data_IF_770464615197
#
_entry.id   IF_770464615197
#
_cell.length_a   1.000
_cell.length_b   1.000
_cell.length_c   1.000
_cell.angle_alpha   90.00
_cell.angle_beta   90.00
_cell.angle_gamma   90.00
#
_symmetry.space_group_name_H-M   'P 1'
#
loop_
_entity.id
_entity.type
_entity.pdbx_description
1 polymer ?
#
# COMPACT_ATOMS: atom_id res chain seq x y z
N UNK A 1 14.73 -14.00 51.77
CA UNK A 1 14.79 -13.96 50.02
C UNK A 1 13.57 -14.59 49.65
N UNK A 2 12.77 -13.91 49.58
CA UNK A 2 11.14 -14.33 49.30
C UNK A 2 11.17 -14.02 47.28
N UNK A 3 11.25 -15.48 46.96
CA UNK A 3 11.00 -15.96 45.77
C UNK A 3 10.06 -15.16 44.87
N UNK A 4 10.19 -14.89 44.00
CA UNK A 4 9.17 -13.99 43.50
C UNK A 4 7.82 -14.87 42.80
N UNK A 5 6.52 -14.32 42.94
CA UNK A 5 5.15 -15.29 42.55
C UNK A 5 4.82 -15.25 41.10
N UNK A 6 4.74 -16.22 40.62
CA UNK A 6 4.61 -16.34 39.10
C UNK A 6 3.10 -15.54 38.46
N UNK A 7 3.85 -14.67 37.95
CA UNK A 7 2.28 -13.80 37.53
C UNK A 7 1.62 -14.60 36.41
N UNK A 8 0.45 -15.18 36.70
CA UNK A 8 -0.31 -15.76 35.81
C UNK A 8 -1.11 -14.48 34.30
N UNK A 9 0.07 -14.76 33.38
CA UNK A 9 -0.48 -14.39 31.83
C UNK A 9 -1.51 -15.26 31.88
N UNK A 10 -3.04 -14.84 31.75
CA UNK A 10 -4.14 -15.30 30.96
C UNK A 10 -4.17 -15.17 29.95
N UNK A 11 -3.38 -15.92 29.43
CA UNK A 11 -4.66 -15.71 27.95
C UNK A 11 -5.85 -15.47 27.37
N UNK A 12 -6.07 -14.27 26.76
CA UNK A 12 -7.33 -13.76 26.80
C UNK A 12 -7.47 -14.90 25.61
N UNK A 13 -9.44 -14.46 25.44
CA UNK A 13 -9.26 -15.79 24.20
C UNK A 13 -9.76 -14.69 23.32
N UNK A 14 -9.60 -15.13 21.87
CA UNK A 14 -10.07 -14.20 20.50
C UNK A 14 -11.35 -13.49 20.83
N UNK A 15 -12.31 -13.90 21.80
CA UNK A 15 -13.55 -13.45 21.43
C UNK A 15 -13.31 -12.24 22.54
N UNK A 16 -13.12 -12.42 23.75
CA UNK A 16 -12.74 -11.26 24.61
C UNK A 16 -11.84 -10.32 24.55
N UNK A 17 -11.23 -10.66 23.64
CA UNK A 17 -10.15 -9.56 22.74
C UNK A 17 -10.71 -8.26 21.82
N UNK A 18 -11.78 -9.13 20.74
CA UNK A 18 -12.66 -8.46 19.71
C UNK A 18 -13.45 -7.83 20.64
N UNK A 19 -14.21 -8.22 22.38
CA UNK A 19 -14.97 -7.54 22.59
C UNK A 19 -13.99 -6.09 23.18
N UNK A 20 -12.66 -6.61 23.63
CA UNK A 20 -12.33 -5.30 24.34
C UNK A 20 -11.90 -4.53 23.62
N UNK A 21 -11.67 -5.08 22.53
CA UNK A 21 -11.18 -3.74 20.66
C UNK A 21 -12.46 -3.01 20.64
N UNK A 22 -13.70 -3.60 20.78
CA UNK A 22 -15.29 -2.83 20.40
C UNK A 22 -15.09 -2.02 21.31
N UNK A 23 -15.00 -2.42 22.42
CA UNK A 23 -15.05 -1.28 23.70
C UNK A 23 -14.41 -0.27 23.66
N UNK A 24 -12.57 -0.32 23.53
CA UNK A 24 -12.06 0.94 23.50
C UNK A 24 -12.30 1.99 22.27
N UNK A 25 -12.44 0.78 20.96
CA UNK A 25 -13.11 1.94 20.14
C UNK A 25 -14.34 2.80 20.49
N UNK A 26 -15.05 2.38 20.69
CA UNK A 26 -16.67 2.74 20.83
C UNK A 26 -16.58 4.19 21.67
N UNK A 27 -15.20 3.87 22.93
CA UNK A 27 -15.07 4.84 23.87
C UNK A 27 -14.02 5.94 23.23
N UNK A 28 -13.57 5.74 22.44
CA UNK A 28 -12.96 6.77 21.55
C UNK A 28 -13.78 7.91 20.44
N UNK A 29 -14.62 6.70 19.66
CA UNK A 29 -15.73 7.40 18.70
C UNK A 29 -16.47 8.45 19.35
N UNK A 30 -16.76 8.04 21.03
CA UNK A 30 -17.90 8.65 21.34
C UNK A 30 -17.94 8.62 23.01
N UNK A 31 -17.13 9.29 23.39
CA UNK A 31 -16.44 9.16 24.53
C UNK A 31 -17.60 10.03 25.64
N UNK A 32 -18.39 10.44 25.10
CA UNK A 32 -20.04 11.24 26.21
C UNK A 32 -21.00 10.43 25.76
N UNK A 33 -21.18 8.89 25.02
CA UNK A 33 -21.82 8.22 25.07
C UNK A 33 -22.33 7.52 26.87
N UNK A 34 -23.85 7.70 26.80
CA UNK A 34 -24.18 7.07 27.93
C UNK A 34 -23.53 5.34 28.21
N UNK A 35 -23.47 4.51 29.31
CA UNK A 35 -22.98 3.57 29.37
C UNK A 35 -24.25 2.41 28.66
N UNK A 36 -25.51 2.67 28.58
CA UNK A 36 -26.28 2.00 27.95
C UNK A 36 -26.45 2.03 26.53
N UNK A 37 -25.85 3.10 26.20
CA UNK A 37 -26.12 3.53 24.26
C UNK A 37 -24.74 2.57 24.17
N UNK A 38 -23.09 2.64 24.79
CA UNK A 38 -22.23 1.86 24.88
C UNK A 38 -22.38 0.46 24.36
N UNK A 39 -23.66 0.05 25.43
CA UNK A 39 -23.92 -1.47 25.52
C UNK A 39 -24.37 -1.87 24.47
N UNK A 40 -25.70 -1.16 23.58
CA UNK A 40 -26.42 -1.16 22.43
C UNK A 40 -25.51 -1.49 21.07
N UNK A 41 -24.26 -0.55 21.49
CA UNK A 41 -23.45 -0.46 20.08
C UNK A 41 -22.49 -1.47 19.99
N UNK A 42 -21.93 -1.77 21.00
CA UNK A 42 -20.91 -3.12 21.42
C UNK A 42 -21.80 -4.26 21.03
N UNK A 43 -22.90 -4.28 21.42
CA UNK A 43 -24.01 -5.57 21.36
C UNK A 43 -24.13 -6.10 22.38
N UNK A 44 -23.35 -5.90 23.53
CA UNK A 44 -23.83 -6.22 24.80
C UNK A 44 -24.43 -6.20 26.01
N UNK A 45 -24.90 -6.91 27.14
CA UNK A 45 -25.90 -6.35 28.04
C UNK A 45 -24.78 -5.35 28.72
N UNK A 46 -25.84 -4.26 29.40
CA UNK A 46 -25.42 -3.68 30.35
C UNK A 46 -24.28 -3.89 31.39
N UNK A 47 -24.55 -4.95 32.13
CA UNK A 47 -24.01 -5.61 33.32
C UNK A 47 -22.80 -6.20 32.50
N UNK A 48 -22.42 -6.89 31.32
CA UNK A 48 -21.35 -6.71 30.46
C UNK A 48 -20.37 -6.08 30.29
N UNK A 49 -20.98 -5.06 29.79
CA UNK A 49 -20.39 -3.46 29.45
C UNK A 49 -19.38 -2.84 31.14
N UNK A 50 -20.40 -2.84 31.74
CA UNK A 50 -19.88 -2.35 32.93
C UNK A 50 -18.91 -3.30 34.11
N UNK A 51 -18.63 -4.70 33.86
CA UNK A 51 -17.64 -5.16 33.78
C UNK A 51 -16.05 -5.18 33.16
N UNK A 52 -16.27 -4.97 32.01
CA UNK A 52 -15.33 -4.52 31.18
C UNK A 52 -15.02 -3.02 31.51
N UNK A 53 -15.27 -2.79 31.22
CA UNK A 53 -15.03 -1.29 31.71
C UNK A 53 -14.65 -0.91 33.22
N UNK A 54 -14.60 -2.14 34.03
CA UNK A 54 -13.73 -2.14 35.68
C UNK A 54 -12.43 -2.88 35.08
N UNK A 55 -12.98 -3.92 34.41
CA UNK A 55 -11.53 -4.41 34.15
C UNK A 55 -10.61 -3.60 33.18
N UNK A 56 -11.04 -2.86 32.18
CA UNK A 56 -10.08 -1.71 31.48
C UNK A 56 -9.62 -0.57 32.32
N UNK A 57 -10.60 0.03 33.26
CA UNK A 57 -9.72 -0.05 34.10
C UNK A 57 -8.90 0.12 35.22
N UNK A 58 -8.90 -1.19 35.21
CA UNK A 58 -8.02 -1.74 36.72
C UNK A 58 -6.49 -2.34 35.83
N UNK A 59 -7.08 -2.45 34.55
CA UNK A 59 -5.91 -2.81 33.66
C UNK A 59 -4.87 -1.15 32.96
N UNK A 60 -5.67 -0.13 33.38
CA UNK A 60 -5.31 0.99 33.41
C UNK A 60 -5.23 1.57 31.79
N UNK A 61 -6.34 0.98 31.33
CA UNK A 61 -6.74 1.57 29.41
C UNK A 61 -7.69 2.31 29.29
N UNK A 62 -8.49 2.41 30.00
CA UNK A 62 -9.58 3.67 30.20
C UNK A 62 -9.23 4.28 32.20
N UNK A 63 -9.23 5.99 31.70
CA UNK A 63 -9.29 6.74 32.72
C UNK A 63 -10.85 6.97 32.87
N UNK A 64 -11.26 6.87 34.28
CA UNK A 64 -12.82 7.48 34.75
C UNK A 64 -12.96 8.64 35.13
N UNK A 65 -13.44 9.89 34.60
CA UNK A 65 -13.13 11.69 34.88
C UNK A 65 -15.14 11.47 35.51
N UNK A 66 -15.02 12.50 36.70
CA UNK A 66 -16.50 12.56 36.84
C UNK A 66 -17.01 14.07 36.09
N UNK A 67 -18.47 13.80 35.67
CA UNK A 67 -19.26 14.73 34.55
C UNK A 67 -19.45 15.62 35.44
N UNK A 68 -19.51 17.02 35.36
CA UNK A 68 -20.32 18.22 35.87
C UNK A 68 -21.32 18.19 35.01
N UNK A 69 -22.87 17.87 35.66
CA UNK A 69 -23.82 18.05 35.14
C UNK A 69 -25.45 17.76 35.89
N UNK A 70 -26.50 18.21 36.01
CA UNK A 70 -27.45 17.75 36.47
C UNK A 70 -28.14 17.11 35.99
N UNK A 71 -27.53 15.75 35.43
CA UNK A 71 -28.34 14.57 35.30
C UNK A 71 -27.43 13.88 35.69
N UNK A 72 -28.09 12.82 36.58
CA UNK A 72 -27.67 11.76 37.56
C UNK A 72 -27.10 10.29 36.99
N UNK A 73 -27.57 10.22 35.50
CA UNK A 73 -27.41 9.13 34.91
C UNK A 73 -26.07 9.29 33.97
N UNK A 74 -25.37 10.32 33.76
CA UNK A 74 -24.07 10.95 33.11
C UNK A 74 -22.95 10.96 33.84
N UNK A 75 -23.03 10.30 34.91
CA UNK A 75 -21.64 10.94 36.56
C UNK A 75 -20.26 10.74 35.63
N UNK A 76 -19.86 9.24 34.80
CA UNK A 76 -19.03 9.39 34.16
C UNK A 76 -18.81 9.46 32.81
N UNK A 77 -17.14 10.42 32.48
CA UNK A 77 -16.79 10.27 31.48
C UNK A 77 -15.43 9.35 30.85
N UNK A 78 -15.55 8.51 30.28
CA UNK A 78 -14.84 7.66 29.92
C UNK A 78 -13.76 8.14 28.56
N UNK A 79 -12.58 8.33 29.32
CA UNK A 79 -11.17 8.57 28.14
C UNK A 79 -10.18 7.16 27.85
N UNK A 80 -9.65 7.44 26.77
CA UNK A 80 -8.80 6.90 26.42
C UNK A 80 -7.19 6.65 27.21
N UNK A 81 -6.61 5.92 28.13
CA UNK A 81 -5.31 6.32 28.28
C UNK A 81 -4.24 6.01 27.01
N UNK A 82 -2.71 6.11 26.91
CA UNK A 82 -1.93 6.41 25.98
C UNK A 82 -1.92 4.83 25.64
N UNK A 83 -1.65 3.95 26.99
CA UNK A 83 -1.65 2.53 26.73
C UNK A 83 -2.93 1.87 26.68
N UNK A 84 -3.99 2.48 26.40
CA UNK A 84 -5.40 2.22 26.26
C UNK A 84 -5.64 1.93 24.37
N UNK A 85 -5.17 3.41 23.92
CA UNK A 85 -4.82 4.07 22.89
C UNK A 85 -3.66 2.77 21.95
N UNK A 86 -2.78 2.77 22.52
CA UNK A 86 -1.57 1.75 22.27
C UNK A 86 -2.29 0.16 21.75
N UNK A 87 -3.36 0.12 22.43
CA UNK A 87 -3.87 -1.39 23.15
C UNK A 87 -4.64 -1.49 21.91
N UNK A 88 -5.95 -0.51 21.81
CA UNK A 88 -6.78 -0.59 21.01
C UNK A 88 -6.09 -0.89 19.35
N UNK A 89 -5.24 0.22 19.14
CA UNK A 89 -4.28 -0.03 18.04
C UNK A 89 -3.86 -1.63 18.13
N UNK A 90 -3.04 -1.95 18.87
CA UNK A 90 -2.47 -3.78 18.75
C UNK A 90 -3.47 -4.55 18.53
N UNK A 91 -4.83 -4.46 19.28
CA UNK A 91 -6.01 -5.23 19.06
C UNK A 91 -6.79 -4.92 17.72
N UNK A 92 -7.10 -3.72 16.96
CA UNK A 92 -7.69 -3.89 15.87
C UNK A 92 -6.64 -4.29 14.67
N UNK A 93 -5.23 -4.84 15.06
CA UNK A 93 -4.48 -5.34 13.96
C UNK A 93 -4.42 -6.65 13.77
N UNK A 94 -4.73 -7.49 15.10
CA UNK A 94 -4.84 -8.51 15.67
C UNK A 94 -6.59 -9.15 15.16
N UNK A 95 -7.64 -8.06 14.56
CA UNK A 95 -8.86 -8.53 14.15
C UNK A 95 -9.06 -8.45 12.97
N UNK A 96 -7.93 -7.27 12.25
CA UNK A 96 -8.32 -7.48 10.95
C UNK A 96 -7.63 -8.56 10.39
N UNK A 97 -6.04 -9.05 10.98
CA UNK A 97 -5.65 -10.24 10.77
C UNK A 97 -6.71 -11.21 10.63
N UNK A 98 -7.28 -11.79 11.58
CA UNK A 98 -8.39 -12.42 11.87
C UNK A 98 -9.50 -12.65 10.74
N UNK A 99 -9.51 -11.58 10.13
CA UNK A 99 -11.10 -11.32 9.70
C UNK A 99 -10.74 -11.40 8.49
N UNK A 100 -9.57 -10.90 8.00
CA UNK A 100 -9.00 -11.58 6.40
C UNK A 100 -8.64 -12.94 6.40
N UNK A 101 -8.23 -13.59 7.32
CA UNK A 101 -7.99 -15.02 6.99
C UNK A 101 -9.37 -15.73 7.63
N UNK A 102 -10.12 -15.20 7.49
CA UNK A 102 -11.73 -15.99 7.85
C UNK A 102 -12.18 -15.48 6.25
N UNK A 103 -12.25 -14.07 5.66
CA UNK A 103 -12.63 -13.98 3.98
C UNK A 103 -11.59 -14.91 3.20
N UNK A 104 -10.66 -15.05 3.64
CA UNK A 104 -9.60 -16.00 2.22
C UNK A 104 -9.98 -16.90 2.15
N UNK A 105 -10.11 -17.64 3.92
CA UNK A 105 -10.91 -19.04 3.94
C UNK A 105 -12.13 -19.14 2.68
N UNK A 106 -12.88 -18.25 3.28
CA UNK A 106 -14.43 -18.27 3.22
C UNK A 106 -14.33 -17.97 1.09
N UNK A 107 -13.32 -17.11 0.88
CA UNK A 107 -13.36 -16.50 -0.96
C UNK A 107 -13.03 -18.18 -1.51
N UNK A 108 -12.04 -18.77 -0.82
CA UNK A 108 -11.50 -19.99 -1.53
C UNK A 108 -11.90 -21.31 -1.81
N UNK A 109 -12.93 -21.09 -0.31
CA UNK A 109 -14.08 -21.95 -0.28
C UNK A 109 -15.30 -22.12 -1.62
N UNK A 110 -15.47 -20.83 -1.61
CA UNK A 110 -16.50 -19.99 -3.00
C UNK A 110 -15.95 -19.82 -4.36
N UNK A 111 -14.92 -19.80 -4.54
CA UNK A 111 -14.34 -19.38 -5.90
C UNK A 111 -13.41 -20.30 -6.45
N UNK A 112 -12.56 -20.94 -5.22
CA UNK A 112 -11.47 -22.07 -5.67
C UNK A 112 -10.01 -20.96 -5.46
N UNK A 113 -10.27 -19.95 -5.37
CA UNK A 113 -9.28 -19.20 -5.35
C UNK A 113 -8.70 -17.46 -4.46
N UNK A 114 -7.88 -17.52 -3.94
CA UNK A 114 -7.65 -16.46 -2.94
C UNK A 114 -7.92 -15.11 -2.98
N UNK A 115 -8.36 -14.32 -2.35
CA UNK A 115 -8.59 -12.99 -2.59
C UNK A 115 -7.55 -12.05 -2.64
N UNK A 116 -6.54 -12.63 -2.86
CA UNK A 116 -5.06 -11.29 -2.33
C UNK A 116 -5.35 -10.56 -1.37
N UNK A 117 -5.86 -10.24 -0.45
CA UNK A 117 -6.40 -9.38 0.69
C UNK A 117 -5.37 -9.58 1.70
N UNK A 118 -4.56 -8.53 1.50
CA UNK A 118 -3.04 -8.58 2.73
C UNK A 118 -3.54 -7.39 3.80
N UNK A 119 -3.76 -7.79 4.84
CA UNK A 119 -3.98 -6.48 5.84
C UNK A 119 -2.72 -5.51 6.00
N UNK A 120 -3.24 -4.09 6.44
CA UNK A 120 -2.55 -3.07 6.26
C UNK A 120 -1.05 -3.11 7.10
N UNK A 121 -0.85 -3.99 7.94
CA UNK A 121 0.76 -4.47 8.59
C UNK A 121 1.86 -4.95 8.07
N UNK A 122 1.61 -5.43 6.53
CA UNK A 122 2.35 -5.76 5.83
C UNK A 122 3.07 -4.67 4.90
N UNK A 123 3.12 -3.44 5.09
CA UNK A 123 3.45 -2.27 4.11
C UNK A 123 4.97 -2.98 3.63
N UNK A 124 5.22 -4.16 4.72
CA UNK A 124 6.78 -4.14 4.18
C UNK A 124 6.25 -5.58 4.09
N UNK A 125 6.24 -6.04 2.70
CA UNK A 125 6.30 -7.83 2.47
C UNK A 125 7.57 -7.90 2.99
N UNK A 126 8.08 -8.71 3.86
CA UNK A 126 9.46 -9.28 4.68
C UNK A 126 9.65 -9.62 2.98
N UNK A 127 10.80 -9.27 3.03
CA UNK A 127 11.80 -9.24 1.35
C UNK A 127 11.72 -10.95 0.96
N UNK A 128 10.59 -11.39 0.49
CA UNK A 128 10.22 -12.38 0.03
C UNK A 128 12.33 -12.75 -0.87
N UNK A 129 13.13 -13.76 0.24
CA UNK A 129 14.05 -14.26 -0.57
C UNK A 129 13.42 -14.95 -2.02
N UNK A 130 13.01 -13.61 -2.84
CA UNK A 130 12.57 -13.98 -4.26
C UNK A 130 14.36 -14.31 -4.99
N UNK A 131 14.34 -15.83 -4.37
CA UNK A 131 15.46 -16.64 -4.96
C UNK A 131 15.52 -16.60 -6.58
N UNK A 132 14.25 -16.56 -6.98
CA UNK A 132 13.64 -16.22 -8.47
C UNK A 132 14.75 -14.79 -8.28
N UNK A 133 15.44 -15.08 -9.84
CA UNK A 133 16.50 -13.98 -10.30
C UNK A 133 15.59 -13.32 -10.37
N UNK A 134 15.94 -11.83 -10.40
CA UNK A 134 14.99 -10.89 -10.76
C UNK A 134 15.31 -10.76 -12.82
N UNK A 135 13.85 -10.63 -13.18
CA UNK A 135 13.95 -10.89 -14.73
C UNK A 135 14.80 -9.83 -15.50
N UNK A 136 15.61 -10.05 -16.18
CA UNK A 136 16.10 -8.78 -17.41
C UNK A 136 15.51 -8.74 -18.82
N UNK A 137 15.52 -7.97 -19.13
CA UNK A 137 14.79 -7.43 -20.35
C UNK A 137 16.06 -8.15 -21.77
N UNK A 138 17.28 -8.59 -21.40
CA UNK A 138 18.07 -8.48 -22.87
C UNK A 138 18.08 -9.43 -23.31
N UNK A 139 17.65 -10.09 -24.30
CA UNK A 139 17.41 -10.64 -25.47
C UNK A 139 18.83 -12.01 -25.44
N UNK A 140 19.26 -12.71 -26.27
CA UNK A 140 19.67 -13.95 -26.08
C UNK A 140 20.75 -13.26 -27.07
N UNK A 141 22.36 -13.61 -27.13
CA UNK A 141 22.93 -13.20 -28.08
C UNK A 141 22.44 -13.65 -29.63
N UNK A 142 22.61 -14.72 -29.75
CA UNK A 142 21.31 -14.95 -31.29
C UNK A 142 20.33 -13.93 -31.65
N UNK A 143 19.62 -13.70 -30.69
CA UNK A 143 18.13 -12.97 -30.57
C UNK A 143 18.88 -11.84 -31.25
N UNK A 144 19.97 -10.93 -30.23
CA UNK A 144 20.32 -9.60 -30.62
C UNK A 144 20.67 -9.35 -31.75
N UNK A 145 21.58 -10.37 -32.41
CA UNK A 145 22.12 -9.96 -33.46
C UNK A 145 21.14 -10.36 -34.65
N UNK A 146 19.88 -10.86 -34.72
CA UNK A 146 18.88 -10.95 -35.46
C UNK A 146 18.16 -9.71 -35.42
N UNK A 147 18.02 -9.31 -34.21
CA UNK A 147 16.80 -7.99 -34.14
C UNK A 147 17.34 -6.58 -34.24
N UNK A 148 18.96 -6.30 -34.45
CA UNK A 148 19.76 -5.54 -34.60
C UNK A 148 19.69 -5.01 -36.05
N UNK A 149 19.46 -6.46 -36.85
CA UNK A 149 19.28 -6.03 -38.48
C UNK A 149 17.84 -5.83 -38.49
N UNK A 150 16.91 -6.27 -38.13
CA UNK A 150 15.32 -5.83 -38.10
C UNK A 150 15.26 -4.09 -37.41
N UNK A 151 15.94 -3.58 -36.41
CA UNK A 151 15.61 -2.77 -35.68
C UNK A 151 16.89 -1.69 -36.42
N UNK A 152 17.42 -1.98 -37.78
CA UNK A 152 17.91 -0.95 -38.86
C UNK A 152 16.91 -0.56 -39.46
N UNK A 153 15.83 -0.82 -39.53
CA UNK A 153 14.93 -0.02 -40.39
C UNK A 153 13.83 0.39 -40.27
N UNK A 154 13.93 0.26 -38.63
CA UNK A 154 12.52 0.88 -37.79
C UNK A 154 12.62 2.08 -37.72
N UNK A 155 11.51 2.40 -37.30
CA UNK A 155 11.88 4.65 -36.91
C UNK A 155 12.52 4.60 -35.99
N UNK A 156 13.43 5.24 -35.72
CA UNK A 156 14.45 5.13 -34.45
C UNK A 156 14.75 6.26 -33.49
N UNK A 157 14.48 6.66 -32.26
CA UNK A 157 14.44 7.23 -31.49
C UNK A 157 16.53 7.91 -30.59
N UNK A 158 16.73 8.88 -30.99
CA UNK A 158 17.82 8.79 -29.97
C UNK A 158 17.72 9.43 -28.33
N UNK A 159 18.60 8.48 -27.79
CA UNK A 159 18.30 8.39 -26.37
C UNK A 159 18.53 9.85 -25.72
N UNK A 160 18.35 10.67 -24.50
CA UNK A 160 18.82 11.54 -23.65
C UNK A 160 19.90 10.68 -23.04
N UNK A 161 20.77 11.07 -22.28
CA UNK A 161 21.78 10.91 -21.46
C UNK A 161 20.86 10.37 -19.93
N UNK A 162 19.70 10.36 -19.72
CA UNK A 162 18.92 10.44 -18.81
C UNK A 162 18.32 9.29 -18.88
N UNK A 163 17.36 9.15 -20.26
CA UNK A 163 17.21 8.19 -20.95
C UNK A 163 17.32 7.16 -21.37
N UNK A 164 18.96 6.83 -21.48
CA UNK A 164 19.67 6.06 -21.66
C UNK A 164 19.99 5.44 -19.77
N UNK A 165 19.70 6.27 -19.08
CA UNK A 165 20.62 5.48 -17.55
C UNK A 165 18.81 4.70 -16.93
N UNK A 166 17.67 5.37 -17.50
CA UNK A 166 16.24 4.49 -17.27
C UNK A 166 16.59 3.70 -18.15
N UNK A 167 17.05 3.18 -19.32
CA UNK A 167 16.70 2.23 -20.40
C UNK A 167 17.97 1.12 -19.57
N UNK A 168 18.92 1.24 -19.16
CA UNK A 168 19.50 0.12 -18.51
C UNK A 168 19.13 -0.27 -17.22
N UNK A 169 18.64 0.11 -16.38
CA UNK A 169 17.89 0.18 -14.91
C UNK A 169 16.55 -0.86 -15.63
N UNK A 170 15.83 -0.55 -16.51
CA UNK A 170 14.70 -1.36 -17.36
C UNK A 170 15.50 -2.69 -17.70
N UNK A 171 16.50 -2.56 -18.55
CA UNK A 171 16.96 -3.87 -18.84
C UNK A 171 17.94 -4.82 -18.18
N UNK A 172 18.25 -4.36 -16.85
CA UNK A 172 19.16 -5.10 -15.80
C UNK A 172 18.23 -5.21 -14.82
N UNK A 173 16.75 -5.24 -14.73
CA UNK A 173 15.95 -5.21 -13.60
C UNK A 173 16.32 -4.63 -12.47
N UNK A 174 16.81 -3.64 -12.61
CA UNK A 174 17.05 -2.47 -11.52
C UNK A 174 15.31 -1.89 -11.31
N UNK A 175 14.90 -1.77 -12.09
CA UNK A 175 13.24 -1.53 -11.73
C UNK A 175 12.40 -2.68 -12.26
N UNK A 176 12.18 -3.77 -11.54
CA UNK A 176 11.75 -5.17 -12.00
C UNK A 176 10.47 -3.86 -10.63
N UNK A 177 9.23 -4.35 -10.96
CA UNK A 177 8.32 -4.95 -11.98
C UNK A 177 8.53 -4.06 -13.18
N UNK A 178 8.55 -3.57 -13.81
CA UNK A 178 8.41 -2.42 -15.06
C UNK A 178 9.52 -3.93 -16.37
N UNK A 179 8.46 -3.41 -16.90
CA UNK A 179 8.83 -4.16 -18.28
C UNK A 179 9.12 -3.31 -19.61
N UNK A 180 9.06 -2.16 -19.39
CA UNK A 180 9.77 -1.07 -20.41
C UNK A 180 9.22 0.20 -19.79
N UNK A 181 8.96 0.97 -20.50
CA UNK A 181 8.73 2.44 -19.84
C UNK A 181 6.89 2.96 -19.70
N UNK A 182 6.41 3.76 -18.67
CA UNK A 182 5.11 3.39 -18.30
C UNK A 182 4.20 4.02 -19.39
N UNK A 183 2.95 3.14 -18.98
CA UNK A 183 1.99 3.45 -20.08
C UNK A 183 1.13 4.83 -19.18
N UNK A 184 0.42 5.49 -20.34
CA UNK A 184 -0.79 6.83 -19.73
C UNK A 184 -1.11 6.10 -18.35
N UNK A 185 -1.73 4.64 -18.46
CA UNK A 185 -2.49 4.38 -16.64
C UNK A 185 -1.34 3.69 -16.01
N UNK A 186 -0.32 3.66 -16.09
CA UNK A 186 0.58 3.16 -15.10
C UNK A 186 1.59 4.81 -14.40
N UNK A 187 1.81 5.90 -15.67
CA UNK A 187 2.22 6.69 -15.24
C UNK A 187 1.16 7.58 -14.52
N UNK A 188 -0.56 7.67 -14.80
CA UNK A 188 -1.09 8.92 -13.86
C UNK A 188 -1.56 7.68 -12.27
N UNK A 189 -1.39 6.51 -12.58
CA UNK A 189 -1.66 5.44 -11.30
C UNK A 189 -0.06 6.28 -10.31
N UNK A 190 0.96 6.38 -11.11
CA UNK A 190 2.19 6.72 -10.19
C UNK A 190 1.65 8.03 -9.76
N UNK A 191 1.56 9.23 -10.38
CA UNK A 191 1.44 10.65 -10.52
C UNK A 191 0.40 10.92 -9.56
N UNK A 192 -0.62 9.66 -9.19
CA UNK A 192 -1.91 9.82 -7.96
C UNK A 192 -1.49 9.44 -7.14
N UNK A 193 -1.03 8.50 -6.51
CA UNK A 193 -1.04 7.06 -5.87
C UNK A 193 -0.09 6.73 -5.74
N UNK A 194 1.47 7.04 -6.34
CA UNK A 194 2.03 6.39 -6.16
C UNK A 194 2.39 4.81 -6.48
N UNK A 195 1.76 4.21 -7.08
CA UNK A 195 1.49 3.09 -7.70
C UNK A 195 1.12 2.91 -9.14
N UNK A 196 1.59 1.70 -9.35
CA UNK A 196 1.15 1.28 -11.07
C UNK A 196 -0.09 0.57 -10.69
N UNK A 197 -0.73 0.75 -12.15
CA UNK A 197 -2.23 0.16 -12.58
C UNK A 197 -2.44 -1.28 -11.60
N UNK A 198 -1.67 -2.18 -11.60
CA UNK A 198 -1.78 -3.38 -10.63
C UNK A 198 -2.05 -2.96 -9.28
N UNK A 199 -1.40 -2.11 -8.85
CA UNK A 199 -1.05 -1.51 -7.24
C UNK A 199 -0.20 -1.99 -7.11
N UNK A 200 0.98 -2.12 -7.40
CA UNK A 200 2.27 -2.31 -6.94
C UNK A 200 2.72 -0.69 -6.12
N UNK A 201 3.65 -0.77 -5.72
CA UNK A 201 3.93 1.19 -5.03
C UNK A 201 5.39 0.59 -6.09
N UNK A 202 4.80 1.78 -6.64
CA UNK A 202 6.06 2.87 -7.59
C UNK A 202 5.98 4.92 -7.04
N UNK A 203 6.88 5.11 -6.97
CA UNK A 203 6.95 6.52 -6.45
C UNK A 203 7.31 7.15 -7.36
N UNK A 204 7.78 6.83 -8.74
CA UNK A 204 8.01 8.09 -9.71
C UNK A 204 8.21 7.46 -11.12
N UNK A 205 7.76 8.59 -11.64
CA UNK A 205 7.35 8.26 -13.35
C UNK A 205 8.90 7.76 -13.89
N UNK A 206 8.77 6.77 -15.00
CA UNK A 206 9.97 5.97 -15.64
C UNK A 206 9.27 6.48 -17.11
N UNK A 207 9.14 7.36 -17.82
CA UNK A 207 8.58 7.77 -19.16
C UNK A 207 9.41 7.98 -20.13
N UNK A 208 9.52 7.66 -21.69
CA UNK A 208 10.07 7.89 -22.92
C UNK A 208 9.73 9.46 -23.31
N UNK A 209 9.62 10.48 -22.92
CA UNK A 209 9.93 11.31 -23.37
C UNK A 209 10.14 11.77 -24.77
N UNK A 210 9.17 12.16 -25.65
CA UNK A 210 10.25 12.26 -27.43
C UNK A 210 9.30 13.92 -27.27
N UNK A 211 9.87 14.71 -28.63
CA UNK A 211 9.33 15.64 -29.48
C UNK A 211 7.76 15.45 -30.05
N UNK A 212 7.40 16.20 -30.00
CA UNK A 212 5.80 16.46 -30.67
C UNK A 212 5.73 15.64 -31.60
N UNK A 213 7.04 16.17 -32.87
CA UNK A 213 6.92 16.28 -34.02
C UNK A 213 7.46 14.27 -34.36
N UNK A 214 8.07 13.75 -33.60
CA UNK A 214 8.58 12.43 -33.17
C UNK A 214 7.03 11.78 -32.94
N UNK A 215 6.92 11.93 -31.92
CA UNK A 215 5.21 11.59 -31.58
C UNK A 215 4.35 11.16 -32.66
N UNK A 216 4.17 12.40 -33.22
CA UNK A 216 2.94 12.78 -34.20
C UNK A 216 3.36 11.78 -35.81
N UNK A 217 4.63 11.64 -35.65
CA UNK A 217 4.83 9.87 -37.06
C UNK A 217 4.40 9.13 -36.78
N UNK A 218 4.36 8.31 -35.03
CA UNK A 218 3.61 7.38 -34.78
C UNK A 218 2.90 6.92 -34.45
N UNK A 219 2.25 5.73 -34.81
CA UNK A 219 1.17 4.50 -34.77
C UNK A 219 1.18 3.51 -33.61
N UNK A 220 0.04 3.48 -32.30
CA UNK A 220 0.49 2.76 -32.02
C UNK A 220 0.44 0.89 -32.39
N UNK A 221 1.06 0.30 -31.12
CA UNK A 221 1.46 -1.42 -31.96
C UNK A 221 2.45 -1.52 -32.74
N UNK A 222 3.24 -0.44 -33.04
CA UNK A 222 4.36 -0.54 -33.83
C UNK A 222 5.82 -0.34 -32.85
N UNK A 223 6.94 -0.78 -33.79
CA UNK A 223 8.13 -0.91 -33.04
C UNK A 223 8.86 -0.18 -33.31
N UNK A 224 9.33 0.73 -32.47
CA UNK A 224 10.52 1.16 -32.81
C UNK A 224 12.06 0.75 -32.42
N UNK A 225 13.21 1.73 -32.93
CA UNK A 225 14.52 1.43 -32.07
C UNK A 225 15.07 2.20 -31.34
N UNK A 226 15.54 2.00 -30.34
CA UNK A 226 16.21 2.92 -29.40
C UNK A 226 18.03 3.07 -29.54
N UNK A 227 18.13 4.19 -30.01
CA UNK A 227 19.44 4.56 -29.99
C UNK A 227 20.52 5.33 -29.24
N UNK A 228 21.22 5.47 -28.79
CA UNK A 228 22.75 6.48 -27.96
C UNK A 228 22.71 7.02 -29.10
N UNK A 229 23.48 8.18 -28.97
CA UNK A 229 24.33 9.45 -29.17
C UNK A 229 25.11 9.03 -30.54
N UNK A 230 25.67 7.75 -30.21
CA UNK A 230 26.46 7.46 -31.24
C UNK A 230 25.95 6.35 -32.23
N UNK A 231 24.66 6.39 -32.37
CA UNK A 231 23.80 5.78 -33.40
C UNK A 231 23.77 4.48 -33.01
N UNK A 232 23.87 3.83 -32.06
CA UNK A 232 24.14 1.89 -31.95
C UNK A 232 22.54 1.96 -31.10
N UNK A 233 22.37 1.18 -32.00
CA UNK A 233 20.71 0.48 -31.60
C UNK A 233 21.37 -0.33 -30.68
N UNK A 234 20.41 0.39 -29.11
CA UNK A 234 20.51 -0.25 -27.65
C UNK A 234 19.41 -1.34 -27.41
N UNK A 235 17.96 -1.00 -28.14
CA UNK A 235 16.96 -1.64 -27.24
C UNK A 235 15.86 -1.32 -28.87
N UNK A 236 15.01 -2.35 -28.68
CA UNK A 236 13.96 -1.96 -29.91
C UNK A 236 12.68 -2.19 -28.67
N UNK A 237 11.38 -1.35 -29.12
CA UNK A 237 10.47 -0.95 -28.15
C UNK A 237 8.88 -1.39 -29.05
N UNK A 238 7.69 -1.51 -28.63
CA UNK A 238 6.43 -1.86 -29.37
C UNK A 238 5.65 -0.42 -28.76
N UNK A 239 5.57 1.02 -29.16
CA UNK A 239 4.67 1.55 -28.91
C UNK A 239 3.15 0.96 -28.29
N UNK A 240 2.85 1.28 -27.23
CA UNK A 240 1.74 0.60 -26.98
C UNK A 240 0.54 1.88 -26.12
N UNK A 241 0.82 3.33 -26.09
CA UNK A 241 0.33 4.47 -25.59
C UNK A 241 1.13 5.90 -26.38
N UNK A 242 0.47 7.03 -26.93
CA UNK A 242 1.15 7.87 -27.52
C UNK A 242 0.26 8.94 -27.19
N UNK A 243 0.18 9.64 -25.06
CA UNK A 243 -0.32 10.95 -24.80
C UNK A 243 0.79 12.26 -24.38
N UNK A 244 -0.11 13.16 -24.05
CA UNK A 244 0.65 14.12 -23.36
C UNK A 244 0.32 14.57 -21.92
N UNK A 245 1.64 14.52 -21.01
CA UNK A 245 1.87 14.39 -19.70
C UNK A 245 0.91 16.12 -19.31
N UNK A 246 0.21 16.21 -18.37
CA UNK A 246 0.67 17.27 -17.44
C UNK A 246 1.68 17.57 -16.41
N UNK A 247 2.56 18.19 -17.22
CA UNK A 247 4.35 18.23 -16.55
C UNK A 247 4.12 19.28 -15.04
N UNK A 248 3.11 20.48 -15.23
CA UNK A 248 2.53 20.81 -13.75
C UNK A 248 1.87 20.25 -13.05
N UNK A 249 1.33 19.56 -12.90
CA UNK A 249 0.88 18.49 -11.90
C UNK A 249 1.61 17.45 -11.36
N UNK A 250 2.47 16.39 -12.64
CA UNK A 250 3.22 16.05 -12.18
C UNK A 250 4.55 16.69 -11.47
N UNK A 251 5.00 17.87 -11.81
CA UNK A 251 5.76 18.07 -10.94
C UNK A 251 5.57 18.85 -9.25
N UNK A 252 3.98 19.02 -9.25
CA UNK A 252 3.65 19.11 -7.48
C UNK A 252 3.08 17.41 -6.56
N UNK A 253 2.96 16.83 -7.82
CA UNK A 253 2.54 15.32 -6.79
C UNK A 253 3.94 14.81 -6.54
N UNK A 254 4.87 14.41 -7.63
CA UNK A 254 6.01 14.00 -7.60
C UNK A 254 7.20 14.26 -6.74
N UNK A 255 7.38 16.25 -7.11
CA UNK A 255 8.61 17.07 -6.36
C UNK A 255 7.58 17.50 -5.56
N UNK A 256 7.00 17.54 -5.02
CA UNK A 256 6.44 19.01 -4.13
C UNK A 256 5.72 20.17 -4.55
N UNK A 257 6.31 20.38 -5.63
CA UNK A 257 6.12 22.30 -6.08
C UNK A 257 6.48 21.95 -7.40
N UNK A 258 5.62 23.13 -8.04
CA UNK A 258 5.73 23.71 -10.11
C UNK A 258 6.46 24.72 -10.19
N UNK A 259 7.49 25.07 -9.69
CA UNK A 259 8.71 25.94 -9.36
C UNK A 259 9.68 25.82 -11.11
N UNK A 260 9.74 26.56 -11.86
CA UNK A 260 10.72 26.45 -12.68
C UNK A 260 11.59 26.57 -12.04
N UNK A 261 12.64 25.70 -12.47
CA UNK A 261 14.22 25.94 -12.54
C UNK A 261 15.40 26.63 -13.06
#
# INVERSE_FOLDING_TARGET
MSAPTPQKDTAQTPMEEDLLFRLLRQLDLAPEASQRAMAQAVGISLGRLNALLRNATDAGLVRVDDRSGPDRRSRFTYALTTRGAAEKARLTDRFLARKFAEYDALHAELTGTTSGLAPFKHRTKIVQSNLTPIPELYVSYESAQKLKVEAADLVSWDLTPRQINDLELLMNGGFNPLKGFLTEEDYNGVVENMRLADGQLWPMPITLDVSEEFAASLEEGQDIALRDQEGVILATMTVTDNWRPNKAREAEMVFGADDDA
#
